data_IF_137602927932
#
_entry.id   IF_137602927932
#
_cell.length_a   1.000
_cell.length_b   1.000
_cell.length_c   1.000
_cell.angle_alpha   90.00
_cell.angle_beta   90.00
_cell.angle_gamma   90.00
#
_symmetry.space_group_name_H-M   'P 1'
#
loop_
_entity.id
_entity.type
_entity.pdbx_description
1 polymer ?
#
# COMPACT_ATOMS: atom_id res chain seq x y z
N UNK A 1 -7.53 -17.67 16.27
CA UNK A 1 -6.40 -16.95 16.82
C UNK A 1 -7.25 -15.50 16.62
N UNK A 2 -7.85 -14.89 17.79
CA UNK A 2 -7.70 -13.70 17.41
C UNK A 2 -6.90 -12.34 16.75
N UNK A 3 -8.04 -12.06 15.81
CA UNK A 3 -6.66 -10.58 15.04
C UNK A 3 -7.01 -9.33 15.82
N UNK A 4 -6.08 -9.09 15.57
CA UNK A 4 -6.12 -7.71 16.68
C UNK A 4 -6.82 -6.34 15.61
N UNK A 5 -7.47 -5.75 16.11
CA UNK A 5 -8.73 -4.89 15.33
C UNK A 5 -7.39 -3.65 15.17
N UNK A 6 -6.60 -3.01 16.58
CA UNK A 6 -6.03 -2.28 15.65
C UNK A 6 -5.07 -2.30 15.11
N UNK A 7 -4.37 -3.31 14.53
CA UNK A 7 -3.56 -3.58 13.42
C UNK A 7 -4.26 -3.29 12.18
N UNK A 8 -5.02 -3.61 11.78
CA UNK A 8 -6.17 -3.75 10.75
C UNK A 8 -6.56 -2.29 10.83
N UNK A 9 -6.52 -1.45 11.25
CA UNK A 9 -7.31 -0.38 11.94
C UNK A 9 -6.16 0.94 11.16
N UNK A 10 -5.17 0.60 12.23
CA UNK A 10 -3.88 1.06 11.81
C UNK A 10 -3.54 1.01 10.26
N UNK A 11 -3.40 0.04 10.01
CA UNK A 11 -3.10 -0.21 8.45
C UNK A 11 -4.08 0.64 7.14
N UNK A 12 -5.32 0.16 7.57
CA UNK A 12 -6.76 0.91 7.11
C UNK A 12 -6.42 2.55 6.42
N UNK A 13 -6.23 2.94 7.69
CA UNK A 13 -6.33 4.24 8.35
C UNK A 13 -5.16 4.95 7.65
N UNK A 14 -3.84 4.65 7.53
CA UNK A 14 -2.90 5.28 6.87
C UNK A 14 -2.61 4.87 5.55
N UNK A 15 -3.16 4.29 5.34
CA UNK A 15 -3.20 3.44 3.87
C UNK A 15 -4.02 4.47 2.84
N UNK A 16 -5.21 5.07 3.51
CA UNK A 16 -6.09 5.64 3.20
C UNK A 16 -5.94 7.69 3.16
N UNK A 17 -5.17 7.73 4.48
CA UNK A 17 -5.02 8.75 4.51
C UNK A 17 -3.94 9.62 3.23
N UNK A 18 -2.79 7.99 3.36
CA UNK A 18 -1.62 8.18 2.31
C UNK A 18 -2.15 8.23 1.00
N UNK A 19 -3.19 7.52 0.31
CA UNK A 19 -3.79 7.93 -0.73
C UNK A 19 -4.77 9.36 -0.95
N UNK A 20 -5.01 9.66 -0.01
CA UNK A 20 -6.34 10.80 -0.24
C UNK A 20 -5.28 12.31 -0.57
N UNK A 21 -3.87 12.32 0.62
CA UNK A 21 -2.85 13.24 0.54
C UNK A 21 -2.10 12.92 -1.21
N UNK A 22 -1.71 11.46 -1.50
CA UNK A 22 -1.58 11.29 -3.19
C UNK A 22 -2.33 11.85 -3.83
N UNK A 23 -3.61 11.74 -3.81
CA UNK A 23 -4.41 12.41 -5.02
C UNK A 23 -4.96 13.73 -4.92
N UNK A 24 -4.81 14.15 -3.60
CA UNK A 24 -4.69 16.31 -3.45
C UNK A 24 -3.82 16.21 -4.44
N UNK A 25 -2.10 15.87 -3.71
CA UNK A 25 -1.40 16.13 -4.51
C UNK A 25 -0.76 16.37 -6.11
N UNK A 26 -1.56 14.90 -6.45
CA UNK A 26 -1.53 14.38 -7.79
C UNK A 26 -2.62 15.76 -8.91
N UNK A 27 -4.21 15.89 -8.17
CA UNK A 27 -4.82 16.99 -8.55
C UNK A 27 -3.84 18.48 -8.95
N UNK A 28 -3.12 18.99 -7.52
CA UNK A 28 -2.55 19.66 -7.98
C UNK A 28 -1.38 20.21 -8.95
N UNK A 29 -0.90 18.96 -9.14
CA UNK A 29 0.55 18.55 -9.98
C UNK A 29 -0.59 18.71 -11.47
N UNK A 30 -0.90 17.82 -11.97
CA UNK A 30 -1.89 18.17 -13.19
C UNK A 30 -2.64 19.47 -13.56
N UNK A 31 -2.96 20.07 -12.44
CA UNK A 31 -3.14 21.68 -12.73
C UNK A 31 -2.09 22.31 -13.42
N UNK A 32 -0.97 22.38 -12.33
CA UNK A 32 0.12 23.29 -12.75
C UNK A 32 0.80 22.80 -14.21
N UNK A 33 0.91 21.49 -14.32
CA UNK A 33 1.44 21.11 -15.52
C UNK A 33 0.37 21.31 -17.02
N UNK A 34 -1.10 21.18 -16.38
CA UNK A 34 -1.74 20.90 -17.67
C UNK A 34 -1.75 19.34 -18.08
N UNK A 35 -0.88 18.56 -17.57
CA UNK A 35 -0.82 17.06 -17.99
C UNK A 35 -1.28 16.13 -16.99
N UNK A 36 -2.80 15.32 -17.50
CA UNK A 36 -3.16 14.82 -16.49
C UNK A 36 -2.07 13.31 -16.57
N UNK A 37 -1.22 13.27 -17.05
CA UNK A 37 -0.28 12.13 -16.71
C UNK A 37 0.77 11.81 -15.80
N UNK A 38 1.07 13.26 -15.62
CA UNK A 38 2.28 14.15 -15.07
C UNK A 38 1.55 14.15 -13.33
N UNK A 39 0.21 14.54 -13.23
CA UNK A 39 -0.20 13.93 -11.98
C UNK A 39 -0.47 12.20 -11.53
N UNK A 40 -0.90 11.73 -12.52
CA UNK A 40 -1.37 10.71 -12.04
C UNK A 40 0.37 9.52 -11.79
N UNK A 41 1.19 10.17 -12.28
CA UNK A 41 2.80 9.07 -12.04
C UNK A 41 2.96 9.72 -10.91
N UNK A 42 3.01 10.93 -10.50
CA UNK A 42 3.06 11.50 -8.72
C UNK A 42 1.64 10.87 -7.93
N UNK A 43 0.79 10.38 -8.30
CA UNK A 43 -0.10 9.81 -7.52
C UNK A 43 0.77 8.37 -7.19
N UNK A 44 0.92 7.62 -8.26
CA UNK A 44 1.46 6.31 -8.37
C UNK A 44 2.47 6.37 -7.29
N UNK A 45 3.69 7.12 -7.41
CA UNK A 45 4.70 6.92 -6.42
C UNK A 45 4.43 7.47 -5.20
N UNK A 46 3.75 8.41 -4.68
CA UNK A 46 3.20 8.75 -3.16
C UNK A 46 2.41 7.59 -2.90
N UNK A 47 1.43 7.22 -3.25
CA UNK A 47 0.64 5.44 -3.19
C UNK A 47 1.52 4.53 -3.01
N UNK A 48 2.41 4.14 -3.77
CA UNK A 48 3.64 3.38 -3.42
C UNK A 48 4.47 3.76 -2.55
N UNK A 49 5.10 4.71 -1.65
CA UNK A 49 5.38 5.52 -0.65
C UNK A 49 4.79 5.02 0.25
N UNK A 50 3.43 5.40 0.79
CA UNK A 50 2.46 5.25 1.72
C UNK A 50 2.23 3.96 1.63
N UNK A 51 2.11 2.76 1.04
CA UNK A 51 2.32 1.52 1.29
C UNK A 51 3.42 1.08 1.86
N UNK A 52 4.36 1.74 1.25
CA UNK A 52 5.78 0.67 2.25
C UNK A 52 5.86 1.11 2.89
N UNK A 53 5.63 2.73 3.57
CA UNK A 53 5.99 3.40 5.21
C UNK A 53 5.05 2.72 6.01
N UNK A 54 3.73 2.53 5.53
CA UNK A 54 2.41 1.79 6.08
C UNK A 54 2.89 0.41 6.63
N UNK A 55 3.23 -0.18 6.42
CA UNK A 55 3.77 -1.98 6.00
C UNK A 55 4.89 -1.90 6.51
N UNK A 56 5.48 -1.23 6.77
CA UNK A 56 6.92 -1.19 7.36
C UNK A 56 6.62 -0.44 8.73
N UNK A 57 5.61 0.50 9.27
CA UNK A 57 6.06 0.98 10.88
C UNK A 57 4.73 0.29 11.50
N UNK A 58 3.82 -0.36 10.67
CA UNK A 58 2.58 -1.03 11.53
C UNK A 58 3.59 -2.15 11.40
N UNK A 59 4.47 -3.04 10.73
CA UNK A 59 4.78 -4.45 10.96
C UNK A 59 6.22 -4.17 12.32
N UNK A 60 6.66 -3.66 11.84
CA UNK A 60 8.05 -3.51 12.69
C UNK A 60 7.94 -3.10 13.84
N UNK A 61 7.35 -2.26 14.14
CA UNK A 61 6.72 -1.50 15.64
C UNK A 61 6.39 -3.30 16.70
N UNK A 62 5.73 -4.17 15.90
CA UNK A 62 4.91 -5.08 16.77
C UNK A 62 5.68 -6.57 16.19
N UNK A 63 6.88 -6.42 15.62
CA UNK A 63 7.80 -8.04 15.52
C UNK A 63 8.01 -8.76 16.63
N UNK A 64 7.83 -8.10 18.06
CA UNK A 64 8.13 -8.78 19.33
C UNK A 64 6.91 -8.97 20.21
N UNK A 65 5.84 -8.05 19.62
CA UNK A 65 4.50 -8.79 20.37
C UNK A 65 3.26 -9.55 19.47
N UNK A 66 3.96 -9.63 18.37
CA UNK A 66 3.04 -10.50 17.14
C UNK A 66 3.75 -11.52 16.55
N UNK A 67 3.32 -12.85 16.57
CA UNK A 67 3.79 -13.82 15.60
C UNK A 67 3.22 -13.71 14.00
N UNK A 68 4.43 -14.05 13.17
CA UNK A 68 4.55 -13.36 11.85
C UNK A 68 3.18 -13.50 11.03
N UNK A 69 2.80 -14.69 11.00
CA UNK A 69 1.46 -15.00 10.44
C UNK A 69 -0.03 -13.98 10.78
N UNK A 70 0.17 -13.55 11.99
CA UNK A 70 -0.52 -12.71 12.65
C UNK A 70 -0.47 -11.30 12.06
N UNK A 71 0.42 -10.87 12.01
CA UNK A 71 1.00 -9.71 11.11
C UNK A 71 0.88 -9.32 9.52
N UNK A 72 0.96 -10.74 8.71
CA UNK A 72 0.41 -11.08 7.60
C UNK A 72 -1.05 -10.62 7.56
N UNK A 73 -1.72 -11.63 7.79
CA UNK A 73 -3.08 -11.27 8.16
C UNK A 73 -3.79 -10.46 8.23
N UNK A 74 -3.48 -9.76 9.41
CA UNK A 74 -3.59 -8.22 10.16
C UNK A 74 -3.97 -7.15 9.11
N UNK A 75 -2.03 -7.25 8.48
CA UNK A 75 -1.62 -6.18 7.63
C UNK A 75 -2.42 -6.32 6.31
N UNK A 76 -2.47 -7.55 5.75
CA UNK A 76 -3.04 -7.92 4.42
C UNK A 76 -4.85 -7.43 4.56
N UNK A 77 -5.47 -7.65 5.71
CA UNK A 77 -6.61 -7.32 5.44
C UNK A 77 -6.74 -5.53 5.88
N UNK A 78 -5.95 -5.02 6.43
CA UNK A 78 -5.47 -3.73 6.70
C UNK A 78 -5.55 -2.81 5.46
N UNK A 79 -4.75 -3.77 4.46
CA UNK A 79 -4.18 -2.88 2.75
C UNK A 79 -5.55 -2.83 2.27
N UNK A 80 -6.55 -4.12 2.30
CA UNK A 80 -7.72 -4.19 1.36
C UNK A 80 -8.55 -3.52 1.90
N UNK A 81 -9.11 -3.61 3.54
CA UNK A 81 -9.75 -1.92 3.79
C UNK A 81 -9.57 -1.15 3.40
N UNK A 82 -8.45 -0.47 3.42
CA UNK A 82 -7.70 0.44 2.75
C UNK A 82 -8.16 0.90 1.70
N UNK A 83 -7.58 0.00 0.75
CA UNK A 83 -8.27 -0.48 -0.79
C UNK A 83 -9.57 0.38 -1.30
N UNK A 84 -10.55 -0.37 -0.08
CA UNK A 84 -12.02 0.07 -0.67
C UNK A 84 -12.62 0.91 -0.33
N UNK A 85 -11.88 1.47 1.53
CA UNK A 85 -12.44 2.87 2.09
C UNK A 85 -11.80 4.27 1.59
N UNK A 86 -10.90 4.17 0.49
CA UNK A 86 -10.42 5.07 -0.41
C UNK A 86 -10.83 5.64 -1.50
N UNK A 87 -12.02 6.68 -1.72
CA UNK A 87 -12.75 7.36 -2.70
C UNK A 87 -12.53 7.37 -3.83
N UNK A 88 -10.81 7.32 -3.92
CA UNK A 88 -10.47 7.49 -5.24
C UNK A 88 -10.74 6.29 -6.52
N UNK A 89 -10.63 4.80 -5.24
CA UNK A 89 -10.68 3.70 -5.50
C UNK A 89 -12.05 3.83 -6.84
N UNK A 90 -12.99 4.29 -6.12
CA UNK A 90 -14.18 3.68 -6.88
C UNK A 90 -14.57 4.75 -8.42
N UNK A 91 -13.09 5.71 -8.46
CA UNK A 91 -13.30 6.19 -9.36
C UNK A 91 -12.00 5.64 -10.46
N UNK A 92 -11.91 4.62 -10.53
CA UNK A 92 -10.73 3.69 -10.82
C UNK A 92 -8.97 4.69 -11.27
N UNK A 93 -9.35 5.95 -9.68
CA UNK A 93 -7.88 6.27 -9.88
C UNK A 93 -6.88 6.58 -8.61
N UNK A 94 -7.05 5.26 -7.79
CA UNK A 94 -5.76 4.98 -6.58
C UNK A 94 -4.97 5.04 -6.86
N UNK A 95 -4.40 3.92 -7.69
CA UNK A 95 -2.73 3.64 -7.74
C UNK A 95 -2.09 4.34 -9.26
N UNK A 96 -1.95 3.29 -9.95
CA UNK A 96 -1.40 3.07 -11.55
C UNK A 96 -2.01 2.56 -12.59
N UNK A 97 -3.19 2.06 -12.79
CA UNK A 97 -3.72 1.68 -13.43
C UNK A 97 -4.09 2.82 -14.39
N UNK A 98 -4.63 3.63 -14.10
CA UNK A 98 -4.83 5.30 -14.72
C UNK A 98 -3.95 5.23 -16.23
N UNK A 99 -2.49 5.06 -15.82
CA UNK A 99 -1.41 5.42 -17.05
C UNK A 99 -1.21 4.69 -17.86
N UNK A 100 -1.96 3.43 -17.99
CA UNK A 100 -2.26 2.50 -18.96
C UNK A 100 -3.45 1.51 -19.98
N UNK A 101 -4.83 2.41 -18.64
CA UNK A 101 -5.85 2.07 -18.81
C UNK A 101 -6.81 3.23 -18.64
N UNK A 102 -8.15 3.30 -19.36
CA UNK A 102 -9.12 4.41 -19.04
C UNK A 102 -9.54 4.16 -17.49
N UNK A 103 -9.74 5.06 -16.60
CA UNK A 103 -10.52 5.02 -15.37
C UNK A 103 -11.82 4.17 -15.43
N UNK A 104 -11.91 3.64 -14.69
CA UNK A 104 -13.52 2.60 -14.57
C UNK A 104 -13.35 1.20 -13.69
N UNK A 105 -14.29 -0.11 -13.81
CA UNK A 105 -13.89 -1.06 -13.61
C UNK A 105 -12.54 -1.77 -13.64
N UNK A 106 -12.08 -1.59 -14.93
CA UNK A 106 -10.66 -2.21 -15.46
C UNK A 106 -9.51 -1.90 -14.48
N UNK A 107 -9.90 -0.54 -14.29
CA UNK A 107 -8.79 -0.13 -13.44
C UNK A 107 -8.29 0.06 -12.04
N UNK A 108 -9.72 -0.43 -11.85
CA UNK A 108 -10.03 -0.27 -9.74
C UNK A 108 -9.50 -2.27 -10.16
N UNK A 109 -9.66 -3.17 -10.91
CA UNK A 109 -9.30 -4.18 -10.30
C UNK A 109 -7.50 -4.57 -10.88
N UNK A 110 -7.29 -3.69 -11.56
CA UNK A 110 -5.58 -3.45 -11.72
C UNK A 110 -4.68 -3.08 -10.84
N UNK A 111 -5.45 -1.70 -9.92
CA UNK A 111 -4.59 -0.84 -9.12
C UNK A 111 -4.91 -2.11 -7.80
N UNK A 112 -6.22 -2.59 -7.70
CA UNK A 112 -5.86 -3.60 -6.63
C UNK A 112 -5.21 -4.48 -6.50
N UNK A 113 -4.76 -5.32 -7.66
CA UNK A 113 -3.92 -5.98 -7.88
C UNK A 113 -2.50 -5.63 -7.63
N UNK A 114 -1.96 -4.27 -8.32
CA UNK A 114 -1.13 -3.70 -8.07
C UNK A 114 -0.68 -3.07 -6.51
N UNK A 115 -1.65 -2.75 -5.93
CA UNK A 115 -1.42 -2.90 -4.43
C UNK A 115 -1.56 -3.91 -3.72
N UNK A 116 -1.92 -4.85 -4.00
CA UNK A 116 -1.68 -6.15 -2.80
C UNK A 116 -0.52 -6.30 -3.18
N UNK A 117 0.11 -6.76 -4.33
CA UNK A 117 1.48 -6.52 -5.07
C UNK A 117 2.30 -6.03 -3.80
N UNK A 118 2.48 -4.76 -4.23
CA UNK A 118 3.43 -3.64 -3.19
C UNK A 118 3.39 -3.91 -2.03
N UNK A 119 1.47 -3.51 -1.52
CA UNK A 119 1.73 -3.74 -0.01
C UNK A 119 1.98 -5.35 0.52
N UNK A 120 1.48 -6.51 0.05
CA UNK A 120 1.96 -7.39 -0.05
C UNK A 120 3.64 -8.05 0.50
N UNK A 121 4.43 -7.54 -0.59
CA UNK A 121 5.73 -7.62 -0.80
C UNK A 121 6.10 -6.86 0.51
N UNK A 122 5.96 -5.37 0.94
CA UNK A 122 5.99 -4.63 1.36
C UNK A 122 6.24 -5.17 2.75
N UNK A 123 5.40 -6.31 3.14
CA UNK A 123 4.17 -6.08 4.33
C UNK A 123 5.43 -7.81 4.91
N UNK A 124 5.78 -8.72 3.83
CA UNK A 124 7.10 -9.11 3.59
C UNK A 124 8.53 -9.22 4.20
N UNK A 125 8.69 -8.50 3.16
CA UNK A 125 10.02 -7.83 3.38
C UNK A 125 10.32 -7.12 5.26
N UNK A 126 9.07 -6.19 5.08
CA UNK A 126 9.23 -5.87 6.98
C UNK A 126 8.91 -6.87 7.75
N UNK A 127 8.72 -8.05 7.67
CA UNK A 127 8.33 -9.13 8.33
C UNK A 127 9.84 -10.39 8.49
N UNK A 128 10.50 -10.07 7.71
CA UNK A 128 11.49 -10.58 6.79
C UNK A 128 12.58 -11.19 8.61
N UNK A 129 13.25 -12.59 8.48
CA UNK A 129 13.82 -12.66 9.66
C UNK A 129 15.75 -11.94 9.09
N UNK A 130 16.08 -11.53 9.93
CA UNK A 130 17.29 -10.94 9.77
C UNK A 130 18.72 -11.74 9.80
N UNK A 131 18.28 -13.13 10.01
CA UNK A 131 19.07 -14.49 9.78
C UNK A 131 19.38 -14.67 8.20
N UNK A 132 18.26 -14.32 7.73
CA UNK A 132 18.80 -14.64 6.08
C UNK A 132 19.99 -13.94 5.36
N UNK A 133 20.55 -13.35 5.79
CA UNK A 133 21.40 -12.26 5.19
C UNK A 133 22.53 -12.88 5.15
N UNK A 134 23.16 -13.89 5.95
CA UNK A 134 24.83 -14.48 5.69
C UNK A 134 24.29 -15.99 6.11
N UNK A 135 24.62 -17.16 5.29
CA UNK A 135 24.22 -18.07 5.66
C UNK A 135 26.26 -17.79 4.78
N UNK A 136 27.31 -17.87 6.26
CA UNK A 136 28.43 -18.45 5.53
C UNK A 136 28.78 -19.80 4.96
N UNK A 137 28.79 -20.19 4.15
CA UNK A 137 29.33 -21.60 3.82
C UNK A 137 30.56 -21.91 3.81
N UNK A 138 30.44 -22.51 5.09
CA UNK A 138 31.87 -23.06 5.44
C UNK A 138 31.44 -24.66 4.18
N UNK A 139 32.35 -24.61 3.68
CA UNK A 139 32.96 -25.52 3.03
C UNK A 139 34.39 -26.42 3.38
#
# INVERSE_FOLDING_TARGET
MPMRPALVAQMAVTTVLGTVLASLAAGYVADQTREAAAGAALRALLVTLALLLSSWFAVRGRLLALSRPQLRLGAGVGLLLGYVLSPSTWQGRTYAAQLVTDPGAPSMVLDLVLWVLVGGAAVLLASAPASRRERPSYT
#
